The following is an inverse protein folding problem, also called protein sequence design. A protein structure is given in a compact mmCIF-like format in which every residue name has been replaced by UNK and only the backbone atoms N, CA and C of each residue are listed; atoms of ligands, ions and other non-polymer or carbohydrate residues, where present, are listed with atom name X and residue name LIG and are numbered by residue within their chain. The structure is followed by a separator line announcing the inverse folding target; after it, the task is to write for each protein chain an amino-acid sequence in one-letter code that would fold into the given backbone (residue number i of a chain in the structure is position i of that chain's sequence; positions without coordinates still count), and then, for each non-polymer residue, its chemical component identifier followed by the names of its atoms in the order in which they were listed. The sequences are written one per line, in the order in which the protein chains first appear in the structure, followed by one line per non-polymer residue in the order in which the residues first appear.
data_IF_639711819182
#
_entry.id   IF_639711819182
#
_cell.length_a   1.000
_cell.length_b   1.000
_cell.length_c   1.000
_cell.angle_alpha   90.00
_cell.angle_beta   90.00
_cell.angle_gamma   90.00
#
_symmetry.space_group_name_H-M   'P 1'
#
loop_
_entity.id
_entity.type
_entity.pdbx_description
1 polymer ?
#
# COMPACT_ATOMS: atom_id res chain seq x y z
N UNK A 1 2.06 29.36 -22.92
CA UNK A 1 3.13 29.34 -21.33
C UNK A 1 3.72 27.86 -21.66
N UNK A 2 4.74 28.36 -21.43
CA UNK A 2 6.18 26.72 -21.82
C UNK A 2 6.14 25.82 -20.64
N UNK A 3 4.78 25.48 -20.13
CA UNK A 3 4.93 24.40 -18.72
C UNK A 3 4.85 23.15 -18.96
N UNK A 4 4.52 22.41 -20.71
CA UNK A 4 4.33 21.17 -21.12
C UNK A 4 5.57 20.49 -21.68
N UNK A 5 6.48 21.22 -21.70
CA UNK A 5 8.05 20.16 -22.21
C UNK A 5 8.75 19.68 -21.12
N UNK A 6 8.59 20.02 -20.11
CA UNK A 6 9.34 19.83 -19.26
C UNK A 6 9.32 18.43 -18.17
N UNK A 7 8.04 17.16 -18.52
CA UNK A 7 7.86 16.11 -17.63
C UNK A 7 8.15 15.48 -18.11
N UNK A 8 9.24 15.35 -19.32
CA UNK A 8 10.07 14.28 -20.16
C UNK A 8 11.48 14.51 -19.95
N UNK A 9 11.74 13.54 -19.88
CA UNK A 9 13.62 13.05 -19.70
C UNK A 9 13.42 13.21 -17.49
N UNK A 10 13.29 11.13 -17.71
CA UNK A 10 13.48 10.61 -16.53
C UNK A 10 12.02 10.86 -15.35
N UNK A 11 10.88 10.52 -15.91
CA UNK A 11 10.05 10.44 -15.01
C UNK A 11 9.93 8.94 -14.48
N UNK A 12 10.70 8.42 -13.46
CA UNK A 12 11.12 6.99 -12.76
C UNK A 12 9.55 7.03 -12.32
N UNK A 13 9.08 5.83 -13.10
CA UNK A 13 7.61 5.33 -13.01
C UNK A 13 7.84 4.25 -11.60
N UNK A 14 6.98 4.70 -10.57
CA UNK A 14 6.58 3.66 -9.40
C UNK A 14 5.67 2.84 -9.26
N UNK A 15 5.21 2.17 -9.50
CA UNK A 15 3.85 1.33 -9.27
C UNK A 15 3.65 1.00 -8.12
N UNK A 16 2.43 2.02 -7.48
CA UNK A 16 2.10 1.57 -6.15
C UNK A 16 1.03 0.57 -5.99
N UNK A 17 1.00 -0.42 -5.68
CA UNK A 17 -0.22 -1.50 -4.80
C UNK A 17 -0.38 -1.46 -4.05
N UNK A 18 -1.82 -1.39 -3.38
CA UNK A 18 -2.16 -1.92 -1.83
C UNK A 18 -3.16 -2.78 -2.00
N UNK A 19 -2.35 -3.49 -1.56
CA UNK A 19 -3.50 -5.02 -1.01
C UNK A 19 -3.44 -5.70 0.01
N UNK A 20 -4.75 -6.72 0.55
CA UNK A 20 -5.16 -6.69 0.77
C UNK A 20 -5.08 -8.62 1.77
N UNK A 21 -3.88 -8.96 2.54
CA UNK A 21 -3.58 -10.33 3.45
C UNK A 21 -4.89 -10.69 4.84
N UNK A 22 -5.30 -11.38 4.19
CA UNK A 22 -6.08 -12.35 5.10
C UNK A 22 -4.98 -13.02 6.20
N UNK A 23 -5.85 -12.71 7.35
CA UNK A 23 -4.53 -14.47 8.36
C UNK A 23 -5.78 -14.99 9.24
N UNK A 24 -5.89 -16.17 8.69
CA UNK A 24 -6.36 -17.25 9.75
C UNK A 24 -5.72 -17.28 11.08
N UNK A 25 -6.46 -17.95 11.62
CA UNK A 25 -6.10 -18.45 13.16
C UNK A 25 -7.02 -17.57 14.45
N UNK A 26 -6.81 -17.40 15.62
CA UNK A 26 -7.61 -16.91 16.67
C UNK A 26 -6.67 -16.61 17.82
N UNK A 27 -5.14 -16.40 16.86
CA UNK A 27 -4.22 -15.83 18.02
C UNK A 27 -4.09 -14.30 18.58
N UNK A 28 -4.37 -14.08 19.41
CA UNK A 28 -3.95 -12.45 19.45
C UNK A 28 -2.82 -11.78 20.17
N UNK A 29 -1.98 -10.64 19.71
CA UNK A 29 -1.21 -10.38 20.17
C UNK A 29 -1.02 -9.16 20.19
N UNK A 30 -0.15 -8.25 21.58
CA UNK A 30 0.09 -6.40 21.69
C UNK A 30 0.12 -6.48 20.83
N UNK A 31 -0.44 -5.25 19.95
CA UNK A 31 -0.13 -3.90 18.63
C UNK A 31 -0.18 -5.22 17.68
N UNK A 32 -1.44 -5.87 17.51
CA UNK A 32 -1.54 -6.54 16.24
C UNK A 32 -2.05 -5.97 14.89
N UNK A 33 -1.18 -5.89 14.52
CA UNK A 33 -1.75 -5.10 12.72
C UNK A 33 -3.22 -5.91 12.11
N UNK A 34 -3.60 -7.18 12.72
CA UNK A 34 -4.48 -7.84 11.66
C UNK A 34 -5.81 -7.08 12.41
N UNK A 35 -6.39 -6.39 12.32
CA UNK A 35 -7.37 -5.88 12.64
C UNK A 35 -8.50 -6.77 11.33
N UNK A 36 -10.09 -6.66 11.63
CA UNK A 36 -11.26 -6.41 10.87
C UNK A 36 -11.78 -5.56 10.29
N UNK A 37 -11.89 -5.95 8.79
CA UNK A 37 -11.88 -4.62 8.18
C UNK A 37 -13.02 -6.02 7.12
N UNK A 38 -13.23 -4.53 6.10
CA UNK A 38 -13.95 -5.31 4.86
C UNK A 38 -12.94 -5.91 3.76
N UNK A 39 -12.79 -7.10 3.58
CA UNK A 39 -12.27 -7.88 2.39
C UNK A 39 -13.13 -6.86 0.73
N UNK A 40 -11.98 -7.15 0.09
CA UNK A 40 -12.41 -7.09 -1.13
C UNK A 40 -13.65 -7.64 -1.43
N UNK A 41 -13.88 -9.44 -1.22
CA UNK A 41 -15.25 -10.39 -1.88
C UNK A 41 -16.01 -9.68 -0.50
N UNK A 42 -16.20 -8.77 0.07
CA UNK A 42 -17.34 -8.38 0.88
C UNK A 42 -17.52 -8.91 2.03
N UNK A 43 -16.72 -9.24 2.66
CA UNK A 43 -16.67 -9.96 3.91
C UNK A 43 -16.04 -8.98 4.68
N UNK A 44 -16.41 -9.30 6.19
CA UNK A 44 -15.71 -9.25 7.00
C UNK A 44 -14.90 -10.37 7.67
N UNK A 45 -13.35 -9.74 7.28
CA UNK A 45 -12.52 -10.67 7.75
C UNK A 45 -10.98 -9.82 8.39
N UNK A 46 -9.95 -11.11 9.26
CA UNK A 46 -9.35 -10.75 9.74
C UNK A 46 -8.45 -10.64 8.89
N UNK A 47 -7.39 -9.16 8.82
CA UNK A 47 -7.11 -8.83 7.78
C UNK A 47 -5.55 -8.06 7.74
N UNK A 48 -4.66 -7.95 7.22
CA UNK A 48 -3.89 -6.26 6.82
C UNK A 48 -3.44 -5.92 5.75
N UNK A 49 -2.84 -4.76 5.62
CA UNK A 49 -3.02 -4.61 4.11
C UNK A 49 -1.34 -3.87 4.00
N UNK A 50 -0.73 -4.63 2.94
CA UNK A 50 0.72 -4.45 2.67
C UNK A 50 0.65 -3.41 1.48
N UNK A 51 1.52 -2.62 1.26
CA UNK A 51 1.49 -1.18 0.39
C UNK A 51 2.82 -1.45 -0.08
N UNK A 52 3.37 -1.57 -1.49
CA UNK A 52 4.35 -2.20 -2.10
C UNK A 52 4.48 -0.72 -3.05
N UNK A 53 5.52 -0.65 -3.32
CA UNK A 53 6.32 0.45 -4.41
C UNK A 53 7.04 -0.59 -4.69
N UNK A 54 7.10 -0.62 -6.38
CA UNK A 54 7.65 -1.52 -7.46
C UNK A 54 8.48 -0.19 -8.55
N UNK A 55 9.45 -0.49 -9.44
CA UNK A 55 10.02 -0.35 -10.00
C UNK A 55 9.10 -0.51 -11.57
N UNK A 56 9.13 0.02 -12.91
CA UNK A 56 8.45 -0.20 -13.73
C UNK A 56 8.37 -1.55 -14.39
N UNK A 57 9.51 -2.38 -14.28
CA UNK A 57 9.62 -3.88 -14.17
C UNK A 57 9.26 -4.82 -13.17
N UNK A 58 8.48 -4.24 -12.05
CA UNK A 58 8.22 -4.68 -10.87
C UNK A 58 9.22 -5.39 -10.06
N UNK A 59 10.08 -4.43 -9.97
CA UNK A 59 11.37 -4.63 -8.66
C UNK A 59 10.78 -4.09 -7.85
N UNK A 60 10.72 -4.69 -5.83
CA UNK A 60 10.30 -4.11 -5.27
C UNK A 60 11.37 -3.30 -4.83
N UNK A 61 10.91 -1.81 -4.41
CA UNK A 61 11.54 -1.10 -3.89
C UNK A 61 11.74 -0.61 -2.61
N UNK A 62 10.04 -0.49 -2.51
CA UNK A 62 9.59 -0.40 -0.75
C UNK A 62 8.47 -1.20 -0.17
N UNK A 63 8.10 -1.46 0.68
CA UNK A 63 7.06 -2.50 1.45
C UNK A 63 6.58 -1.59 2.95
N UNK A 64 5.52 -1.29 2.79
CA UNK A 64 4.90 -1.13 4.24
C UNK A 64 3.44 -1.77 4.82
N UNK A 65 3.13 -2.50 5.85
CA UNK A 65 2.09 -3.22 6.94
C UNK A 65 1.63 -2.01 7.49
N UNK A 66 0.27 -1.95 7.01
CA UNK A 66 -0.97 -1.17 7.74
C UNK A 66 -2.08 -2.22 8.12
N UNK A 67 -2.72 -1.44 9.36
CA UNK A 67 -3.66 -2.18 10.06
C UNK A 67 -4.86 -2.29 9.36
N UNK A 68 -5.07 -3.67 9.64
CA UNK A 68 -6.45 -4.61 8.70
C UNK A 68 -7.93 -3.53 8.53
N UNK A 69 -8.36 -2.39 8.48
CA UNK A 69 -9.02 -1.29 8.52
C UNK A 69 -8.99 -0.22 7.76
N UNK A 70 -7.70 0.57 7.23
CA UNK A 70 -7.49 1.64 6.88
C UNK A 70 -7.62 1.78 5.28
N UNK A 71 -7.99 3.29 5.11
CA UNK A 71 -8.39 3.62 3.96
C UNK A 71 -7.37 3.92 3.09
N UNK A 72 -7.53 3.59 2.02
CA UNK A 72 -5.76 3.82 0.98
C UNK A 72 -5.59 4.79 0.61
N UNK A 73 -6.31 6.59 0.82
CA UNK A 73 -6.41 7.77 0.67
C UNK A 73 -5.09 7.75 1.61
N UNK A 74 -4.59 7.44 2.96
CA UNK A 74 -4.27 7.70 4.37
C UNK A 74 -2.78 7.11 3.98
N UNK A 75 -2.44 5.75 3.28
CA UNK A 75 -1.10 4.96 3.07
C UNK A 75 -0.18 5.68 1.77
N UNK A 76 -1.20 6.61 0.78
CA UNK A 76 -0.39 6.54 -0.82
C UNK A 76 0.17 8.13 -0.24
N UNK A 77 -0.19 8.68 0.08
CA UNK A 77 0.43 10.32 0.75
C UNK A 77 2.02 10.36 1.66
N UNK A 78 1.74 9.68 2.70
CA UNK A 78 2.80 9.43 3.54
C UNK A 78 4.14 8.13 2.50
N UNK A 79 4.06 6.79 2.02
CA UNK A 79 4.19 5.88 1.38
C UNK A 79 5.21 6.98 0.16
N UNK A 80 4.45 7.58 -0.70
CA UNK A 80 5.36 8.58 -1.44
C UNK A 80 6.38 9.53 -0.79
N UNK A 81 5.96 10.30 0.33
CA UNK A 81 6.82 10.85 1.02
C UNK A 81 7.85 10.44 1.42
N UNK A 82 7.99 9.39 1.64
CA UNK A 82 9.12 8.54 2.28
C UNK A 82 10.41 7.79 1.47
N UNK A 83 9.56 7.86 -0.04
CA UNK A 83 10.55 7.29 -1.16
C UNK A 83 11.07 8.09 -2.35
N UNK A 84 10.25 9.34 -1.98
CA UNK A 84 10.49 10.51 -3.09
C UNK A 84 11.23 11.40 -2.31
#
# INVERSE_FOLDING_TARGET
GLLRPLIDQDLSVVFYDLTTIRSEGLSEQVGDVRQYGMANEGLIARQFMLGVVQTAEGLPIYHEVFDGNTAETRTLLPTLSKVL
#
